data_IF_753430713537
#
_entry.id   IF_753430713537
#
_cell.length_a   1.000
_cell.length_b   1.000
_cell.length_c   1.000
_cell.angle_alpha   90.00
_cell.angle_beta   90.00
_cell.angle_gamma   90.00
#
_symmetry.space_group_name_H-M   'P 1'
#
loop_
_entity.id
_entity.type
_entity.pdbx_description
1 polymer ?
#
# COMPACT_ATOMS: atom_id res chain seq x y z
N UNK A 1 -30.20 -0.69 2.29
CA UNK A 1 -30.86 0.69 1.33
C UNK A 1 -32.18 0.82 1.28
N UNK A 2 -33.45 1.16 1.29
CA UNK A 2 -34.10 1.20 1.33
C UNK A 2 -34.18 1.45 -0.33
N UNK A 3 -35.32 1.49 -1.21
CA UNK A 3 -35.09 1.82 -2.71
C UNK A 3 -35.31 3.22 -3.24
N UNK A 4 -35.35 3.70 -2.71
CA UNK A 4 -35.39 5.51 -2.36
C UNK A 4 -34.07 6.35 -2.42
N UNK A 5 -33.18 5.76 -2.27
CA UNK A 5 -31.33 5.82 -2.82
C UNK A 5 -30.82 5.36 -4.29
N UNK A 6 -31.18 4.52 -4.66
CA UNK A 6 -30.52 3.79 -5.76
C UNK A 6 -30.75 4.40 -7.30
N UNK A 7 -30.67 5.61 -7.45
CA UNK A 7 -30.88 6.78 -8.09
C UNK A 7 -31.36 8.21 -8.07
N UNK A 8 -30.11 8.45 -7.18
CA UNK A 8 -29.16 9.74 -6.77
C UNK A 8 -28.92 10.29 -8.59
N UNK A 9 -29.16 11.63 -8.49
CA UNK A 9 -29.42 12.07 -9.65
C UNK A 9 -27.68 12.36 -10.04
N UNK A 10 -27.15 12.50 -10.95
CA UNK A 10 -26.16 11.96 -11.42
C UNK A 10 -25.11 10.87 -10.33
N UNK A 11 -25.32 10.47 -9.57
CA UNK A 11 -24.33 9.84 -8.80
C UNK A 11 -23.18 9.08 -9.43
N UNK A 12 -23.64 8.29 -10.86
CA UNK A 12 -22.52 7.93 -11.42
C UNK A 12 -21.55 9.02 -12.23
N UNK A 13 -22.08 10.10 -12.19
CA UNK A 13 -21.42 11.15 -13.02
C UNK A 13 -20.37 11.48 -11.94
N UNK A 14 -20.97 11.96 -10.83
CA UNK A 14 -19.98 12.54 -9.57
C UNK A 14 -18.97 11.69 -8.90
N UNK A 15 -19.41 9.85 -9.33
CA UNK A 15 -18.10 8.78 -9.33
C UNK A 15 -17.38 8.44 -10.11
N UNK A 16 -17.52 8.85 -11.59
CA UNK A 16 -16.13 9.56 -12.36
C UNK A 16 -14.39 9.11 -11.77
N UNK A 17 -14.32 9.73 -11.22
CA UNK A 17 -13.15 9.37 -10.88
C UNK A 17 -12.90 8.27 -10.05
N UNK A 18 -13.68 7.83 -9.58
CA UNK A 18 -13.38 6.38 -8.62
C UNK A 18 -13.85 5.21 -9.52
N UNK A 19 -14.65 4.98 -10.41
CA UNK A 19 -14.92 4.11 -11.88
C UNK A 19 -13.44 4.65 -12.49
N UNK A 20 -12.78 5.32 -12.79
CA UNK A 20 -11.75 5.56 -13.75
C UNK A 20 -10.29 4.82 -13.02
N UNK A 21 -10.19 4.76 -11.60
CA UNK A 21 -9.02 3.85 -11.21
C UNK A 21 -9.31 2.33 -10.97
N UNK A 22 -11.19 2.17 -11.56
CA UNK A 22 -11.37 0.83 -11.53
C UNK A 22 -10.75 0.01 -12.55
N UNK A 23 -10.74 0.55 -13.74
CA UNK A 23 -10.58 0.20 -14.85
C UNK A 23 -9.54 -0.57 -15.11
N UNK A 24 -8.39 -0.60 -14.32
CA UNK A 24 -7.41 -1.18 -14.87
C UNK A 24 -7.38 -1.89 -13.03
N UNK A 25 -7.45 -3.20 -12.75
CA UNK A 25 -7.46 -4.22 -11.63
C UNK A 25 -5.70 -4.32 -11.59
N UNK A 26 -5.73 -3.58 -10.26
CA UNK A 26 -3.94 -4.07 -9.72
C UNK A 26 -4.20 -5.18 -9.78
N UNK A 27 -2.54 -5.98 -9.14
CA UNK A 27 -2.61 -7.56 -8.60
C UNK A 27 -3.34 -7.56 -7.84
N UNK A 28 -4.13 -7.42 -7.22
CA UNK A 28 -5.68 -7.60 -6.28
C UNK A 28 -4.55 -8.12 -4.74
N UNK A 29 -2.78 -7.80 -4.47
CA UNK A 29 -2.09 -8.92 -3.41
C UNK A 29 -3.46 -8.63 -2.24
N UNK A 30 -3.86 -7.72 -1.74
CA UNK A 30 -5.06 -7.34 -0.66
C UNK A 30 -5.90 -8.26 -0.85
N UNK A 31 -6.61 -8.48 -1.95
CA UNK A 31 -8.22 -9.56 -1.89
C UNK A 31 -7.20 -10.93 -1.73
N UNK A 32 -6.08 -10.98 -2.32
CA UNK A 32 -5.74 -12.32 -1.61
C UNK A 32 -4.97 -12.72 -0.36
N UNK A 33 -4.40 -11.74 0.43
CA UNK A 33 -4.40 -11.74 1.76
C UNK A 33 -5.85 -11.68 2.27
N UNK A 34 -6.98 -11.23 2.09
CA UNK A 34 -8.23 -11.39 2.75
C UNK A 34 -8.89 -12.47 2.75
N UNK A 35 -8.60 -13.31 1.37
CA UNK A 35 -9.23 -14.65 1.23
C UNK A 35 -7.98 -15.62 1.75
N UNK A 36 -6.99 -15.34 2.11
CA UNK A 36 -5.76 -15.96 3.30
C UNK A 36 -6.52 -16.23 4.38
N UNK A 37 -6.70 -15.09 5.00
CA UNK A 37 -7.31 -14.84 6.12
C UNK A 37 -8.45 -15.71 6.32
N UNK A 38 -9.14 -15.60 5.94
CA UNK A 38 -10.84 -16.33 5.87
C UNK A 38 -10.58 -17.54 5.62
N UNK A 39 -9.47 -18.22 5.29
CA UNK A 39 -9.50 -19.61 4.90
C UNK A 39 -9.23 -20.18 6.82
N UNK A 40 -8.60 -19.47 7.66
CA UNK A 40 -8.99 -19.21 9.07
C UNK A 40 -9.71 -19.11 9.87
N UNK A 41 -10.92 -18.02 9.17
CA UNK A 41 -11.85 -17.31 9.70
C UNK A 41 -13.35 -17.72 9.37
N UNK A 42 -13.19 -18.59 8.42
CA UNK A 42 -14.50 -19.44 8.21
C UNK A 42 -15.48 -18.68 7.83
N UNK A 43 -15.56 -17.15 7.31
CA UNK A 43 -17.08 -16.72 7.44
C UNK A 43 -18.04 -16.60 6.61
N UNK A 44 -19.05 -16.20 6.72
CA UNK A 44 -20.07 -16.70 5.40
C UNK A 44 -19.95 -15.93 4.68
N UNK A 45 -20.69 -16.55 3.13
CA UNK A 45 -19.77 -16.39 1.93
C UNK A 45 -20.88 -14.61 1.69
N UNK A 46 -22.15 -14.73 1.94
CA UNK A 46 -22.17 -13.81 1.96
C UNK A 46 -21.68 -12.20 2.93
N UNK A 47 -21.77 -12.56 3.88
CA UNK A 47 -20.89 -11.23 4.49
C UNK A 47 -19.29 -11.30 3.95
N UNK A 48 -18.74 -11.81 3.63
CA UNK A 48 -16.97 -12.44 2.99
C UNK A 48 -17.34 -11.15 1.66
N UNK A 49 -18.21 -11.65 0.69
CA UNK A 49 -18.10 -10.86 -0.04
C UNK A 49 -18.63 -9.64 0.13
N UNK A 50 -19.47 -9.14 0.67
CA UNK A 50 -20.22 -7.99 1.41
C UNK A 50 -18.91 -7.06 2.00
N UNK A 51 -18.31 -7.50 2.51
CA UNK A 51 -16.90 -7.05 3.12
C UNK A 51 -15.82 -6.77 2.44
N UNK A 52 -15.27 -7.59 1.40
CA UNK A 52 -14.88 -7.22 -0.12
C UNK A 52 -14.95 -6.42 -0.87
N UNK A 53 -16.39 -5.81 -1.39
CA UNK A 53 -17.03 -4.79 -1.73
C UNK A 53 -16.30 -3.43 -0.95
N UNK A 54 -16.82 -3.15 0.28
CA UNK A 54 -16.38 -2.02 1.27
C UNK A 54 -15.06 -1.84 1.24
N UNK A 55 -14.05 -2.58 1.74
CA UNK A 55 -12.70 -2.75 1.42
C UNK A 55 -12.12 -2.33 0.05
N UNK A 56 -12.90 -2.53 -1.04
CA UNK A 56 -12.19 -1.98 -1.84
C UNK A 56 -12.79 -0.85 -2.45
N UNK A 57 -13.69 -0.27 -1.78
CA UNK A 57 -14.46 1.15 -1.91
C UNK A 57 -13.41 1.64 -0.82
N UNK A 58 -13.11 1.21 0.53
CA UNK A 58 -12.31 2.24 0.82
C UNK A 58 -10.91 2.43 0.63
N UNK A 59 -9.98 1.74 -0.16
CA UNK A 59 -8.93 1.52 -0.62
C UNK A 59 -8.99 2.67 -1.66
N UNK A 60 -9.42 2.06 -2.66
CA UNK A 60 -9.41 2.70 -4.23
C UNK A 60 -9.83 4.26 -4.00
N UNK A 61 -10.54 4.51 -2.62
CA UNK A 61 -11.04 6.24 -1.95
C UNK A 61 -9.71 6.77 -1.99
N UNK A 62 -8.85 5.76 -0.81
CA UNK A 62 -7.94 5.90 -0.17
C UNK A 62 -7.37 6.39 -1.61
N UNK A 63 -6.57 5.38 -1.95
CA UNK A 63 -5.48 6.20 -3.54
C UNK A 63 -5.76 7.19 -3.86
N UNK A 64 -7.36 7.50 -4.32
CA UNK A 64 -7.68 8.75 -4.96
C UNK A 64 -6.85 10.10 -4.02
N UNK A 65 -6.78 10.23 -2.74
CA UNK A 65 -6.17 11.04 -2.30
C UNK A 65 -5.16 11.04 -1.75
N UNK A 66 -4.35 9.93 -1.90
CA UNK A 66 -2.93 9.35 -2.02
C UNK A 66 -2.09 10.05 -2.83
N UNK A 67 -2.88 9.68 -4.59
CA UNK A 67 -1.99 10.41 -5.73
C UNK A 67 -2.18 11.83 -5.59
N UNK A 68 -2.84 12.35 -4.58
CA UNK A 68 -2.97 14.36 -4.52
C UNK A 68 -2.26 13.84 -3.88
N UNK A 69 -2.24 13.66 -3.25
CA UNK A 69 -0.99 14.19 -1.34
C UNK A 69 -0.02 13.96 -1.97
N UNK A 70 0.70 13.09 -3.03
CA UNK A 70 1.66 12.37 -3.48
C UNK A 70 2.14 13.40 -5.18
N UNK A 71 1.01 14.14 -5.15
CA UNK A 71 1.32 14.49 -7.19
C UNK A 71 1.80 13.73 -7.92
N UNK A 72 1.01 12.38 -7.58
CA UNK A 72 1.03 11.50 -8.86
C UNK A 72 0.55 11.43 -10.20
N UNK A 73 1.00 11.85 -10.83
CA UNK A 73 0.81 11.77 -12.17
C UNK A 73 -0.31 10.72 -12.90
N UNK A 74 0.07 9.29 -12.71
CA UNK A 74 0.00 8.04 -13.55
C UNK A 74 -0.29 6.98 -12.01
N UNK A 75 -1.35 6.42 -12.62
CA UNK A 75 -1.69 5.07 -11.23
C UNK A 75 -2.21 4.20 -12.42
N UNK A 76 -1.47 2.82 -12.03
CA UNK A 76 -1.51 1.40 -13.06
C UNK A 76 -1.40 1.30 -14.16
N UNK A 77 -0.75 2.67 -14.75
CA UNK A 77 -0.20 2.82 -16.75
C UNK A 77 -1.75 3.76 -16.75
N UNK A 78 -2.51 4.47 -16.06
CA UNK A 78 -3.53 5.31 -16.57
C UNK A 78 -3.01 6.65 -15.83
N UNK A 79 -3.59 7.68 -16.47
CA UNK A 79 -3.19 9.21 -15.89
C UNK A 79 -4.01 9.42 -14.15
N UNK A 80 -3.41 9.73 -13.66
CA UNK A 80 -4.35 9.50 -12.25
C UNK A 80 -5.50 10.08 -12.20
N UNK A 81 -6.07 9.82 -11.29
CA UNK A 81 -7.57 10.54 -11.35
C UNK A 81 -7.83 11.49 -11.38
N UNK A 82 -7.08 12.44 -10.54
CA UNK A 82 -7.42 14.15 -10.60
C UNK A 82 -6.15 14.75 -11.11
N UNK A 83 -5.82 14.27 -12.20
CA UNK A 83 -5.06 14.99 -13.85
C UNK A 83 -6.52 15.13 -14.77
N UNK A 84 -7.17 13.90 -15.00
CA UNK A 84 -8.24 13.83 -15.59
C UNK A 84 -9.62 14.46 -15.34
N UNK A 85 -9.94 14.31 -14.37
CA UNK A 85 -11.34 15.09 -13.79
C UNK A 85 -11.10 16.34 -12.63
N UNK A 86 -9.67 17.02 -12.18
CA UNK A 86 -9.34 17.94 -11.65
C UNK A 86 -9.94 17.59 -9.96
N UNK A 87 -8.82 18.03 -9.07
CA UNK A 87 -8.60 18.29 -8.06
C UNK A 87 -10.06 18.14 -6.75
N UNK A 88 -10.99 19.28 -6.91
CA UNK A 88 -12.32 18.83 -6.46
C UNK A 88 -13.37 18.37 -6.88
N UNK A 89 -13.16 17.63 -7.80
CA UNK A 89 -14.27 16.39 -7.82
C UNK A 89 -13.29 15.09 -7.67
N UNK A 90 -12.20 14.89 -7.72
CA UNK A 90 -12.11 13.70 -7.26
C UNK A 90 -11.79 13.79 -5.58
N UNK A 91 -11.49 14.72 -4.89
CA UNK A 91 -11.84 14.53 -3.72
C UNK A 91 -12.61 14.88 -3.30
N UNK A 92 -13.93 15.17 -3.66
CA UNK A 92 -15.22 14.82 -3.40
C UNK A 92 -15.55 13.33 -3.88
N UNK A 93 -14.83 12.71 -4.66
CA UNK A 93 -15.60 11.32 -5.32
C UNK A 93 -14.67 10.51 -4.16
N UNK A 94 -13.63 10.65 -3.66
CA UNK A 94 -13.11 10.40 -2.68
C UNK A 94 -13.77 9.66 -0.96
N UNK A 95 -14.61 11.19 -0.53
CA UNK A 95 -15.00 11.17 0.41
C UNK A 95 -16.01 10.75 0.07
N UNK A 96 -17.04 10.94 -0.88
CA UNK A 96 -18.15 10.45 -1.69
C UNK A 96 -18.58 8.94 -1.33
N UNK A 97 -17.62 7.99 -1.24
CA UNK A 97 -16.86 6.59 -1.54
C UNK A 97 -16.27 6.21 0.18
N UNK A 98 -15.89 6.80 0.63
CA UNK A 98 -15.43 6.58 2.43
C UNK A 98 -16.62 6.78 2.81
N UNK A 99 -18.08 7.83 2.67
CA UNK A 99 -19.10 8.01 3.35
C UNK A 99 -20.08 6.66 3.03
N UNK A 100 -19.97 6.38 1.91
CA UNK A 100 -20.57 5.14 1.29
C UNK A 100 -20.24 3.82 1.73
N UNK A 101 -19.10 3.73 2.05
CA UNK A 101 -18.30 2.29 2.69
C UNK A 101 -18.60 2.33 4.25
N UNK A 102 -18.54 3.66 5.27
CA UNK A 102 -18.82 3.57 6.50
C UNK A 102 -20.36 3.60 6.59
N UNK A 103 -21.25 3.91 5.76
CA UNK A 103 -22.44 3.63 5.52
C UNK A 103 -22.73 2.10 6.02
N UNK A 104 -22.12 1.50 4.77
CA UNK A 104 -22.73 -0.25 4.13
C UNK A 104 -21.85 -1.17 5.74
N UNK A 105 -20.74 -0.63 6.33
CA UNK A 105 -20.42 -0.95 7.71
C UNK A 105 -21.46 -1.42 8.69
N UNK A 106 -22.04 0.54 8.90
CA UNK A 106 -22.91 0.76 9.75
C UNK A 106 -24.03 -0.56 9.48
N UNK A 107 -24.70 -0.61 8.07
CA UNK A 107 -25.81 -1.41 8.28
C UNK A 107 -25.10 -2.97 8.17
N UNK A 108 -24.11 -3.58 7.64
CA UNK A 108 -24.33 -5.09 8.07
C UNK A 108 -23.76 -5.04 9.38
N UNK A 109 -23.17 -4.54 10.85
CA UNK A 109 -23.08 -4.21 11.76
C UNK A 109 -22.35 -3.53 12.20
N UNK A 110 -23.11 -2.67 13.16
CA UNK A 110 -22.43 -1.27 14.08
C UNK A 110 -21.20 -1.40 14.74
N UNK A 111 -20.62 -2.79 14.92
CA UNK A 111 -19.07 -2.92 15.51
C UNK A 111 -18.29 -2.83 14.26
N UNK A 112 -18.62 -3.46 13.19
CA UNK A 112 -17.96 -3.18 11.92
C UNK A 112 -17.65 -1.22 11.81
N UNK A 113 -18.72 -0.30 11.60
CA UNK A 113 -18.85 0.65 11.64
C UNK A 113 -17.52 1.20 12.87
N UNK A 114 -17.66 0.97 13.82
CA UNK A 114 -16.65 0.91 15.08
C UNK A 114 -15.19 1.00 14.91
N UNK A 115 -14.97 -0.59 13.87
CA UNK A 115 -13.48 -0.72 13.86
C UNK A 115 -13.00 0.08 13.01
N UNK A 116 -14.18 -0.14 11.51
CA UNK A 116 -13.54 0.62 10.71
C UNK A 116 -13.24 2.08 11.06
N UNK A 117 -13.81 2.63 12.33
CA UNK A 117 -13.66 4.51 12.71
C UNK A 117 -12.52 4.53 12.89
N UNK A 118 -12.21 3.24 14.14
CA UNK A 118 -11.06 3.52 15.06
C UNK A 118 -9.46 2.91 14.40
N UNK A 119 -9.74 2.16 13.17
CA UNK A 119 -8.19 1.59 12.74
C UNK A 119 -8.00 2.57 11.24
N UNK A 120 -9.50 2.75 10.86
CA UNK A 120 -8.80 4.27 9.17
C UNK A 120 -8.09 5.38 10.03
N UNK A 121 -8.55 5.80 11.23
CA UNK A 121 -7.93 7.26 12.12
C UNK A 121 -6.30 6.66 12.05
N UNK A 122 -5.90 5.60 12.42
CA UNK A 122 -4.82 5.21 12.73
C UNK A 122 -3.95 5.14 11.37
N UNK A 123 -4.68 4.84 10.17
CA UNK A 123 -4.15 4.91 8.91
C UNK A 123 -4.20 5.96 8.47
N UNK A 124 -4.95 6.99 8.83
CA UNK A 124 -4.72 8.87 8.17
C UNK A 124 -3.56 9.28 9.51
N UNK A 125 -3.24 8.94 10.76
CA UNK A 125 -2.66 9.20 11.24
C UNK A 125 -1.40 8.46 10.63
N UNK A 126 -1.23 7.20 10.00
CA UNK A 126 0.40 6.98 9.76
C UNK A 126 0.42 7.86 8.54
N UNK A 127 -0.41 8.18 7.55
CA UNK A 127 -0.51 8.57 6.14
C UNK A 127 0.43 10.29 6.91
N UNK A 128 -0.63 10.96 7.98
CA UNK A 128 0.23 12.33 8.41
C UNK A 128 1.38 12.41 8.67
N UNK A 129 2.05 11.45 9.56
CA UNK A 129 3.18 11.13 9.96
C UNK A 129 4.31 11.14 8.77
N UNK A 130 3.63 10.63 7.94
CA UNK A 130 5.00 10.18 6.24
C UNK A 130 4.87 12.16 5.40
N UNK A 131 3.44 12.05 5.24
CA UNK A 131 3.63 13.48 5.03
C UNK A 131 3.88 14.77 5.43
N UNK A 132 4.12 14.80 6.84
CA UNK A 132 4.65 15.97 7.84
C UNK A 132 6.55 15.57 7.82
N UNK A 133 6.82 14.52 7.53
CA UNK A 133 8.79 14.12 7.46
C UNK A 133 9.17 14.49 6.13
N UNK A 134 8.09 14.29 4.97
CA UNK A 134 8.66 14.69 3.36
C UNK A 134 8.48 16.18 3.38
N UNK A 135 6.75 17.05 3.65
CA UNK A 135 7.09 17.92 3.65
C UNK A 135 8.10 19.14 4.75
N UNK A 136 8.16 18.28 5.75
CA UNK A 136 9.45 19.38 6.59
C UNK A 136 11.03 18.77 6.62
N UNK A 137 10.83 17.80 5.70
CA UNK A 137 12.45 17.22 5.63
C UNK A 137 13.23 16.85 6.85
N UNK A 138 12.18 16.23 7.60
CA UNK A 138 12.50 15.83 9.04
C UNK A 138 12.80 13.97 8.83
N UNK A 139 14.11 13.87 8.76
CA UNK A 139 13.77 11.99 8.70
C UNK A 139 13.70 11.74 9.70
N UNK A 140 12.62 10.56 10.32
CA UNK A 140 12.30 9.71 11.12
C UNK A 140 13.12 8.90 11.63
N UNK A 141 13.47 8.49 12.44
CA UNK A 141 13.99 7.14 12.93
C UNK A 141 13.66 5.88 12.14
N UNK A 142 14.54 4.82 12.46
CA UNK A 142 13.75 3.00 12.08
C UNK A 142 12.44 3.48 12.76
N UNK A 143 12.83 3.49 14.29
CA UNK A 143 11.40 3.02 14.96
C UNK A 143 10.54 4.00 14.44
N UNK A 144 10.53 5.25 14.31
CA UNK A 144 9.27 5.70 13.68
C UNK A 144 8.94 5.59 12.59
N UNK A 145 9.31 5.20 11.84
CA UNK A 145 9.32 4.61 10.17
C UNK A 145 8.43 3.50 10.60
N UNK A 146 8.93 2.63 11.49
CA UNK A 146 7.92 1.29 12.01
C UNK A 146 6.78 1.68 12.79
N UNK A 147 6.68 2.08 13.72
CA UNK A 147 5.11 3.01 13.84
C UNK A 147 4.20 3.72 12.85
N UNK A 148 5.08 4.29 12.19
CA UNK A 148 4.50 4.65 10.87
C UNK A 148 3.61 3.78 10.32
N UNK A 149 4.84 2.72 9.56
CA UNK A 149 4.22 1.53 8.90
C UNK A 149 3.01 0.87 9.63
N UNK A 150 3.33 0.66 10.72
CA UNK A 150 2.00 -0.11 11.43
C UNK A 150 0.83 0.57 12.20
N UNK A 151 0.92 1.83 11.97
CA UNK A 151 -0.34 2.65 12.07
C UNK A 151 -1.34 2.82 10.37
N UNK A 152 -0.05 2.79 9.26
CA UNK A 152 -0.57 2.77 7.87
C UNK A 152 -0.86 1.39 7.48
N UNK A 153 0.09 0.78 7.10
CA UNK A 153 -0.86 -0.56 6.11
C UNK A 153 -0.83 -1.49 7.47
N UNK A 154 -0.40 -1.56 8.47
CA UNK A 154 -0.70 -2.55 9.73
C UNK A 154 -2.23 -2.59 9.65
N UNK A 155 -2.58 -1.01 10.04
CA UNK A 155 -4.21 -0.78 10.86
C UNK A 155 -5.22 -0.68 9.86
N UNK A 156 -4.65 -0.99 8.33
CA UNK A 156 -5.97 -1.44 7.10
C UNK A 156 -5.86 -2.95 7.01
N UNK A 157 -4.65 -3.69 7.14
CA UNK A 157 -5.25 -4.74 7.39
C UNK A 157 -5.60 -5.42 8.79
N UNK A 158 -5.34 -4.91 9.79
CA UNK A 158 -5.78 -5.94 11.06
C UNK A 158 -7.16 -5.26 10.87
N UNK A 159 -7.69 -3.94 10.40
CA UNK A 159 -9.54 -2.96 9.93
C UNK A 159 -10.09 -4.13 9.78
N UNK A 160 -9.72 -5.26 8.42
CA UNK A 160 -9.91 -5.81 7.73
C UNK A 160 -10.23 -7.32 8.64
N UNK A 161 -9.86 -7.85 8.95
CA UNK A 161 -9.44 -9.11 9.88
C UNK A 161 -10.32 -8.87 11.37
N UNK A 162 -10.20 -7.79 11.77
CA UNK A 162 -11.15 -7.23 12.97
C UNK A 162 -12.50 -7.42 12.72
N UNK A 163 -12.86 -6.64 11.31
CA UNK A 163 -14.31 -7.21 10.89
C UNK A 163 -14.77 -8.17 10.71
N UNK A 164 -13.78 -9.08 9.74
CA UNK A 164 -14.40 -10.39 9.29
C UNK A 164 -14.96 -11.13 10.93
N UNK A 165 -13.69 -10.93 11.97
CA UNK A 165 -13.71 -11.29 12.84
C UNK A 165 -15.62 -11.35 13.87
N UNK A 166 -16.14 -10.74 13.20
CA UNK A 166 -17.40 -10.04 13.96
C UNK A 166 -18.06 -11.23 13.47
N UNK A 167 -18.01 -11.96 12.29
CA UNK A 167 -18.83 -13.19 11.74
C UNK A 167 -17.83 -14.60 11.57
N UNK A 168 -17.21 -14.77 12.21
CA UNK A 168 -16.58 -15.99 12.13
C UNK A 168 -16.20 -16.32 13.44
N UNK A 169 -16.20 -17.69 14.27
CA UNK A 169 -15.86 -18.31 15.22
C UNK A 169 -14.54 -18.43 16.12
N UNK A 170 -13.88 -18.23 14.64
CA UNK A 170 -12.63 -17.86 15.49
C UNK A 170 -12.04 -16.24 15.63
N UNK A 171 -11.54 -16.61 17.03
CA UNK A 171 -11.50 -15.11 17.44
C UNK A 171 -10.05 -14.87 17.81
N UNK A 172 -8.90 -15.82 17.21
CA UNK A 172 -7.47 -15.79 17.08
C UNK A 172 -6.78 -14.31 17.05
N UNK A 173 -6.00 -14.20 17.91
CA UNK A 173 -4.97 -12.66 17.76
C UNK A 173 -4.14 -12.68 16.71
N UNK A 174 -4.65 -12.08 15.55
CA UNK A 174 -3.47 -11.94 14.42
C UNK A 174 -2.73 -11.01 14.28
N UNK A 175 -2.79 -10.20 15.10
CA UNK A 175 -2.03 -8.76 15.66
C UNK A 175 -0.25 -8.75 15.25
N UNK A 176 0.10 -9.70 15.65
CA UNK A 176 1.35 -10.15 15.51
C UNK A 176 1.85 -10.43 14.20
N UNK A 177 0.95 -11.07 13.61
CA UNK A 177 1.30 -11.58 12.12
C UNK A 177 1.30 -10.49 11.43
N UNK A 178 -0.01 -9.95 11.56
CA UNK A 178 -0.23 -8.90 10.52
C UNK A 178 0.70 -7.27 10.99
N UNK A 179 1.29 -6.91 11.96
CA UNK A 179 2.16 -6.19 12.16
C UNK A 179 3.82 -6.70 11.64
N UNK A 180 4.00 -8.05 11.01
CA UNK A 180 5.23 -8.60 10.37
C UNK A 180 4.77 -8.12 9.20
N UNK A 181 4.04 -8.71 8.69
CA UNK A 181 3.31 -8.71 7.01
C UNK A 181 3.00 -6.83 6.96
N UNK A 182 2.74 -6.29 7.46
CA UNK A 182 2.46 -4.95 7.44
C UNK A 182 3.92 -4.42 7.14
N UNK A 183 4.75 -4.57 7.87
CA UNK A 183 6.24 -4.25 7.89
C UNK A 183 7.22 -4.74 6.53
N UNK A 184 6.81 -6.23 5.69
CA UNK A 184 6.68 -6.63 4.77
C UNK A 184 6.62 -5.93 3.52
N UNK A 185 5.20 -6.24 3.60
CA UNK A 185 4.53 -5.06 2.51
C UNK A 185 4.94 -4.17 2.18
N UNK A 186 4.65 -2.81 2.74
CA UNK A 186 5.74 -1.48 2.69
C UNK A 186 7.29 -1.35 2.65
N UNK A 187 7.77 -1.88 3.35
CA UNK A 187 8.99 -2.56 2.89
C UNK A 187 9.37 -2.41 1.38
N UNK A 188 8.59 -3.91 0.91
CA UNK A 188 8.68 -4.38 -0.23
C UNK A 188 8.55 -3.58 -1.37
N UNK A 189 7.93 -2.43 -0.76
CA UNK A 189 6.93 -1.50 -1.82
C UNK A 189 7.66 -0.13 -2.09
N UNK A 190 8.19 0.45 -0.89
CA UNK A 190 9.21 1.23 -1.20
C UNK A 190 10.73 0.83 -1.71
N UNK A 191 11.07 -0.37 -1.06
CA UNK A 191 12.13 -1.44 -2.08
C UNK A 191 11.96 -1.34 -3.41
N UNK A 192 10.36 -1.69 -4.16
CA UNK A 192 10.60 -2.16 -5.50
C UNK A 192 10.23 -0.31 -6.41
N UNK A 193 9.61 0.61 -5.43
CA UNK A 193 9.19 1.85 -6.38
C UNK A 193 10.87 2.26 -6.64
N UNK A 194 12.12 2.17 -5.87
CA UNK A 194 13.48 2.85 -6.00
C UNK A 194 14.25 1.54 -7.18
N UNK A 195 13.96 0.43 -6.88
CA UNK A 195 14.51 -0.84 -7.98
C UNK A 195 14.11 -1.35 -9.59
N UNK A 196 12.86 -0.40 -9.84
CA UNK A 196 12.07 -1.05 -11.10
C UNK A 196 11.66 -2.38 -10.84
N UNK A 197 11.83 -2.43 -9.76
CA UNK A 197 11.02 -3.78 -9.37
C UNK A 197 9.21 -4.07 -9.57
N UNK A 198 8.68 -5.31 -10.00
CA UNK A 198 6.93 -4.60 -9.95
C UNK A 198 6.52 -4.57 -8.73
N UNK A 199 6.19 -3.56 -8.31
CA UNK A 199 5.48 -2.72 -7.18
C UNK A 199 3.98 -3.49 -7.60
N UNK A 200 3.38 -3.42 -6.52
CA UNK A 200 2.22 -4.54 -5.79
C UNK A 200 0.75 -3.87 -6.67
N UNK A 201 0.81 -2.43 -6.72
CA UNK A 201 -0.86 -2.02 -6.36
C UNK A 201 -0.38 -1.07 -7.63
N UNK A 202 0.42 -0.19 -7.80
CA UNK A 202 0.94 0.90 -8.50
C UNK A 202 1.42 1.12 -9.87
N UNK A 203 2.08 -0.61 -10.41
CA UNK A 203 2.43 -0.24 -11.95
C UNK A 203 1.25 -1.15 -12.67
N UNK A 204 1.45 -0.60 -13.70
CA UNK A 204 0.54 -1.65 -15.03
C UNK A 204 1.18 -2.97 -15.22
N UNK A 205 -0.04 -4.10 -15.53
CA UNK A 205 0.72 -5.20 -15.84
C UNK A 205 1.96 -5.12 -16.73
N UNK A 206 2.89 -6.43 -16.76
CA UNK A 206 4.01 -6.31 -17.02
C UNK A 206 4.25 -6.05 -18.78
N UNK A 207 2.63 -6.09 -19.40
CA UNK A 207 2.65 -5.58 -21.03
C UNK A 207 3.26 -3.88 -21.59
N UNK A 208 2.63 -3.37 -20.71
CA UNK A 208 3.36 -2.19 -20.92
C UNK A 208 4.32 -0.71 -20.26
N UNK A 209 5.61 -1.24 -21.56
CA UNK A 209 6.49 -0.57 -21.44
C UNK A 209 6.73 0.98 -20.95
N UNK A 210 5.48 1.81 -21.85
CA UNK A 210 5.85 3.16 -21.93
C UNK A 210 5.21 3.68 -20.44
N UNK A 211 4.30 3.19 -19.76
CA UNK A 211 4.08 3.24 -18.38
C UNK A 211 4.60 2.97 -17.33
N UNK A 212 5.54 2.22 -17.24
CA UNK A 212 6.88 2.03 -16.65
C UNK A 212 8.10 3.47 -16.52
N UNK A 213 8.52 3.56 -17.90
CA UNK A 213 9.03 4.73 -17.94
C UNK A 213 8.45 6.17 -16.67
N UNK A 214 7.24 6.42 -17.15
CA UNK A 214 6.86 7.37 -16.55
C UNK A 214 6.56 7.26 -14.89
N UNK A 215 6.95 6.10 -14.54
CA UNK A 215 6.52 5.83 -13.00
C UNK A 215 8.08 5.56 -12.81
N UNK A 216 8.59 5.94 -12.51
CA UNK A 216 10.51 5.56 -11.96
C UNK A 216 11.11 6.06 -10.66
N UNK A 217 10.80 5.70 -9.48
CA UNK A 217 11.21 5.85 -8.41
C UNK A 217 10.41 6.87 -7.72
N UNK A 218 9.18 7.15 -7.92
CA UNK A 218 7.83 7.85 -7.67
C UNK A 218 8.40 8.94 -6.36
N UNK A 219 9.16 7.76 -5.03
CA UNK A 219 9.41 8.26 -3.98
C UNK A 219 10.53 9.10 -3.91
N UNK A 220 11.21 9.06 -4.84
CA UNK A 220 12.58 10.50 -4.98
C UNK A 220 11.63 11.23 -5.24
N UNK A 221 10.79 11.84 -6.65
CA UNK A 221 10.22 12.75 -6.63
C UNK A 221 9.29 13.30 -5.42
N UNK A 222 8.60 12.21 -4.75
CA UNK A 222 7.87 13.29 -3.38
C UNK A 222 8.40 13.44 -2.47
N UNK A 223 9.52 12.91 -2.22
CA UNK A 223 11.01 13.30 -1.56
C UNK A 223 10.34 12.49 -0.23
N UNK A 224 9.88 11.16 -0.23
CA UNK A 224 9.45 10.04 0.48
C UNK A 224 11.17 9.38 1.62
N UNK A 225 10.62 9.65 2.76
CA UNK A 225 11.73 8.85 3.97
C UNK A 225 12.03 6.87 3.45
N UNK A 226 11.92 6.78 2.77
CA UNK A 226 11.66 5.08 2.61
C UNK A 226 12.73 4.85 3.08
N UNK A 227 12.66 3.42 3.84
CA UNK A 227 13.58 2.65 4.30
C UNK A 227 14.87 2.73 4.05
N UNK A 228 15.00 2.37 2.81
CA UNK A 228 16.67 2.32 1.96
C UNK A 228 17.07 3.94 2.17
N UNK A 229 16.56 4.94 2.42
CA UNK A 229 16.35 6.31 2.88
C UNK A 229 16.91 6.68 4.38
N UNK A 230 16.44 5.86 4.76
CA UNK A 230 16.43 6.38 6.58
C UNK A 230 17.90 5.89 6.85
N UNK A 231 18.02 4.74 6.20
CA UNK A 231 19.51 3.84 6.66
C UNK A 231 20.23 4.59 5.59
N UNK A 232 20.39 5.44 5.28
CA UNK A 232 21.47 5.98 3.96
C UNK A 232 21.90 7.45 4.51
N UNK A 233 21.00 7.96 4.98
CA UNK A 233 21.05 9.15 5.98
C UNK A 233 22.21 8.96 7.39
N UNK A 234 22.72 7.63 7.84
CA UNK A 234 23.39 7.20 8.69
C UNK A 234 24.63 7.10 8.07
N UNK A 235 25.25 6.98 6.46
CA UNK A 235 26.17 6.80 5.54
C UNK A 235 26.98 8.04 5.20
N UNK A 236 28.32 7.46 4.43
CA UNK A 236 28.79 9.08 4.08
C UNK A 236 28.09 9.62 2.88
N UNK A 237 27.47 9.08 2.38
CA UNK A 237 26.72 9.33 1.25
C UNK A 237 25.28 9.97 1.58
N UNK A 238 24.78 9.89 2.86
CA UNK A 238 23.60 10.73 3.31
C UNK A 238 23.32 12.13 2.73
N UNK A 239 24.45 12.72 2.55
CA UNK A 239 24.19 14.31 2.38
C UNK A 239 23.90 14.35 1.34
N UNK A 240 24.43 13.99 0.59
CA UNK A 240 23.88 13.67 -1.35
C UNK A 240 22.89 13.63 -1.62
N UNK A 241 22.54 12.19 -0.61
CA UNK A 241 20.96 11.68 -1.18
C UNK A 241 19.78 12.27 -0.77
N UNK A 242 20.11 13.39 0.70
CA UNK A 242 19.27 14.32 1.34
C UNK A 242 19.35 15.33 0.24
N UNK A 243 20.38 15.76 -0.35
CA UNK A 243 20.27 17.07 -0.97
C UNK A 243 19.50 16.39 -2.69
N UNK A 244 19.76 15.25 -2.74
CA UNK A 244 18.46 15.00 -3.94
C UNK A 244 17.49 15.18 -3.70
N UNK A 245 17.03 14.16 -2.51
CA UNK A 245 15.65 13.69 -2.34
C UNK A 245 14.70 15.35 -1.94
N UNK A 246 15.54 16.48 -1.56
CA UNK A 246 15.04 17.80 -1.15
C UNK A 246 14.89 18.37 -2.53
N UNK A 247 15.69 18.22 -3.63
CA UNK A 247 15.44 18.30 -5.36
C UNK A 247 13.46 18.05 -5.71
N UNK A 248 12.93 16.66 -5.18
CA UNK A 248 11.79 16.42 -5.55
C UNK A 248 12.00 16.83 -7.30
N UNK A 249 12.94 15.82 -7.81
CA UNK A 249 13.27 15.56 -9.15
C UNK A 249 12.42 15.42 -9.87
N UNK A 250 12.42 15.30 -11.17
CA UNK A 250 11.70 14.32 -12.20
C UNK A 250 12.72 13.77 -13.27
N UNK A 251 13.89 14.47 -13.14
CA UNK A 251 14.82 13.88 -14.10
C UNK A 251 15.44 12.71 -13.18
N UNK A 252 15.58 11.63 -14.42
CA UNK A 252 15.72 10.00 -14.20
C UNK A 252 17.50 10.11 -14.23
N UNK A 253 18.04 11.25 -14.89
CA UNK A 253 19.49 10.50 -14.49
C UNK A 253 19.79 11.16 -12.64
N UNK A 254 19.19 12.20 -12.45
CA UNK A 254 19.36 12.24 -10.98
C UNK A 254 18.67 11.19 -9.98
N UNK A 255 17.69 10.58 -10.54
CA UNK A 255 17.14 9.49 -10.00
C UNK A 255 18.16 8.19 -9.79
N UNK A 256 18.55 7.66 -11.21
CA UNK A 256 19.58 6.61 -11.49
C UNK A 256 20.75 6.98 -10.31
N UNK A 257 21.26 8.71 -10.38
CA UNK A 257 22.36 8.49 -9.74
C UNK A 257 22.38 8.36 -8.37
N UNK A 258 20.49 9.04 -7.80
CA UNK A 258 21.01 8.24 -6.31
C UNK A 258 20.23 7.14 -5.80
N UNK A 259 19.88 6.28 -7.17
CA UNK A 259 19.79 4.61 -6.35
C UNK A 259 21.65 4.34 -6.30
N UNK A 260 22.07 4.57 -7.29
CA UNK A 260 23.74 4.16 -7.22
C UNK A 260 24.21 4.75 -6.18
N UNK A 261 23.83 5.50 -5.56
CA UNK A 261 24.57 6.17 -3.98
C UNK A 261 23.83 5.44 -3.13
N UNK A 262 22.45 4.86 -2.96
CA UNK A 262 21.55 3.97 -2.01
C UNK A 262 22.56 2.60 -1.95
N UNK A 263 22.74 2.14 -3.16
CA UNK A 263 23.58 0.79 -3.69
C UNK A 263 24.88 0.58 -2.94
N UNK A 264 25.57 2.18 -3.22
CA UNK A 264 27.12 2.46 -2.36
C UNK A 264 26.92 2.68 -0.91
N UNK A 265 25.69 3.13 -0.20
CA UNK A 265 25.97 3.32 1.04
C UNK A 265 25.36 1.89 1.64
N UNK A 266 25.33 0.70 0.87
CA UNK A 266 24.98 -0.25 1.20
C UNK A 266 23.52 -0.59 1.67
N UNK A 267 22.39 0.68 1.98
CA UNK A 267 21.19 0.81 2.00
C UNK A 267 20.32 -0.15 1.54
N UNK A 268 20.51 -0.65 0.13
CA UNK A 268 19.77 -1.14 -0.64
C UNK A 268 19.78 -2.97 -0.70
N UNK A 269 21.09 -2.89 0.12
CA UNK A 269 21.60 -5.24 0.54
C UNK A 269 20.60 -5.03 2.06
N UNK A 270 20.82 -3.69 2.90
CA UNK A 270 20.53 -3.83 4.13
C UNK A 270 18.65 -3.97 3.79
N UNK A 271 18.10 -3.37 3.09
CA UNK A 271 16.63 -3.34 2.60
C UNK A 271 16.14 -4.43 2.51
N UNK A 272 17.20 -5.29 1.38
CA UNK A 272 16.90 -6.64 1.55
C UNK A 272 17.09 -7.59 2.55
N UNK A 273 17.85 -7.14 3.10
CA UNK A 273 18.13 -8.09 4.74
C UNK A 273 17.47 -8.27 5.74
N UNK A 274 16.25 -7.31 5.69
CA UNK A 274 15.31 -6.89 6.86
C UNK A 274 14.22 -8.08 5.86
N UNK A 275 13.85 -7.82 4.56
CA UNK A 275 12.74 -8.44 3.88
C UNK A 275 13.03 -9.55 3.69
N UNK A 276 14.31 -9.98 3.92
CA UNK A 276 14.62 -11.86 4.67
C UNK A 276 14.03 -11.93 5.52
N UNK A 277 14.57 -11.05 6.69
CA UNK A 277 14.09 -11.37 7.97
C UNK A 277 12.31 -11.64 8.42
N UNK A 278 11.89 -10.48 8.02
CA UNK A 278 10.53 -10.26 7.53
C UNK A 278 9.66 -11.64 7.07
N UNK A 279 10.05 -12.38 6.10
CA UNK A 279 9.42 -13.54 5.42
C UNK A 279 10.07 -14.38 6.38
N UNK A 280 11.16 -14.98 7.12
CA UNK A 280 11.17 -15.37 7.87
C UNK A 280 10.63 -15.31 8.94
N UNK A 281 10.15 -14.38 9.68
CA UNK A 281 9.51 -14.34 10.77
C UNK A 281 8.14 -14.50 10.11
N UNK A 282 7.61 -14.17 9.30
CA UNK A 282 5.93 -14.52 8.67
C UNK A 282 6.56 -15.77 8.31
N UNK A 283 6.58 -16.63 8.10
CA UNK A 283 6.49 -18.16 8.21
C UNK A 283 6.71 -18.59 9.39
N UNK A 284 7.31 -18.15 9.96
CA UNK A 284 7.29 -18.85 11.99
C UNK A 284 6.02 -18.95 12.71
N UNK A 285 5.81 -17.45 12.39
CA UNK A 285 4.69 -17.06 12.83
C UNK A 285 3.48 -17.61 11.78
N UNK A 286 3.06 -17.70 10.58
CA UNK A 286 2.59 -18.78 10.08
C UNK A 286 2.31 -20.36 10.29
N UNK A 287 3.70 -20.45 10.52
CA UNK A 287 3.62 -21.89 11.41
C UNK A 287 2.74 -22.04 12.95
N UNK A 288 3.01 -21.25 13.80
CA UNK A 288 2.44 -20.99 14.75
C UNK A 288 0.83 -21.00 14.95
N UNK A 289 0.75 -20.55 13.99
CA UNK A 289 -0.70 -20.42 13.13
C UNK A 289 -1.90 -21.62 12.82
N UNK A 290 -1.19 -22.40 13.02
CA UNK A 290 -1.93 -23.98 12.45
C UNK A 290 -1.37 -24.25 10.78
N UNK A 291 -0.16 -22.93 10.01
CA UNK A 291 -0.09 -22.77 8.63
C UNK A 291 -1.34 -22.48 8.07
N UNK A 292 -1.38 -22.26 6.49
CA UNK A 292 -2.34 -21.51 5.91
C UNK A 292 -2.05 -21.46 4.35
N UNK A 293 -2.24 -22.50 3.28
CA UNK A 293 -1.59 -22.72 2.11
C UNK A 293 -2.38 -21.87 1.24
N UNK A 294 -2.93 -20.91 1.37
CA UNK A 294 -3.24 -19.82 0.61
C UNK A 294 -2.50 -18.39 1.03
N UNK A 295 -1.95 -18.17 2.77
CA UNK A 295 -0.88 -17.43 2.76
C UNK A 295 0.45 -17.48 2.42
N UNK A 296 0.55 -18.73 2.26
CA UNK A 296 1.85 -19.24 2.18
C UNK A 296 1.86 -19.17 0.24
N UNK A 297 1.16 -19.40 -0.32
CA UNK A 297 0.82 -18.37 -1.62
C UNK A 297 1.33 -16.89 -1.61
N UNK A 298 0.62 -16.57 -1.27
CA UNK A 298 0.86 -14.71 -0.85
C UNK A 298 2.03 -14.76 -0.66
N UNK A 299 2.54 -15.03 0.29
CA UNK A 299 3.84 -14.71 0.72
C UNK A 299 5.28 -15.45 -0.29
N UNK A 300 4.85 -16.41 -0.73
CA UNK A 300 5.75 -16.77 -2.19
C UNK A 300 5.60 -15.96 -3.45
N UNK A 301 4.48 -15.26 -3.69
CA UNK A 301 3.74 -14.00 -4.83
C UNK A 301 4.82 -12.96 -4.22
N UNK A 302 5.00 -12.74 -2.92
CA UNK A 302 5.47 -11.34 -2.30
C UNK A 302 7.19 -11.26 -2.47
N UNK A 303 7.95 -12.87 -3.00
CA UNK A 303 9.30 -12.77 -2.98
C UNK A 303 9.79 -12.65 -4.61
N UNK A 304 8.84 -12.10 -5.22
CA UNK A 304 8.99 -11.71 -6.67
C UNK A 304 9.79 -10.46 -6.93
N UNK A 305 10.45 -9.94 -5.79
CA UNK A 305 11.46 -8.75 -5.80
C UNK A 305 12.71 -9.41 -5.64
N UNK A 306 12.85 -10.94 -5.51
CA UNK A 306 14.39 -11.72 -5.25
C UNK A 306 14.63 -11.93 -6.96
N UNK A 307 13.59 -12.56 -8.04
CA UNK A 307 13.77 -13.34 -9.02
C UNK A 307 15.15 -12.52 -9.86
N UNK A 308 15.17 -11.47 -10.14
CA UNK A 308 16.35 -10.80 -10.75
C UNK A 308 17.46 -10.90 -10.84
N UNK A 309 18.61 -10.86 -9.77
CA UNK A 309 19.72 -12.02 -9.56
C UNK A 309 20.13 -12.63 -10.86
N UNK A 310 18.90 -13.56 -11.39
CA UNK A 310 19.33 -14.29 -12.44
C UNK A 310 19.87 -13.91 -13.59
N UNK A 311 18.73 -12.57 -14.14
CA UNK A 311 19.05 -11.78 -15.29
C UNK A 311 19.93 -11.37 -15.71
N UNK A 312 21.29 -10.46 -14.39
CA UNK A 312 22.25 -9.93 -14.74
C UNK A 312 23.51 -10.47 -14.15
N UNK A 313 23.20 -11.85 -14.17
CA UNK A 313 24.74 -12.97 -14.29
C UNK A 313 24.62 -14.00 -15.63
N UNK A 314 23.45 -13.75 -16.11
CA UNK A 314 23.59 -14.64 -17.66
C UNK A 314 23.63 -13.84 -18.63
N UNK A 315 24.19 -12.43 -18.74
CA UNK A 315 24.30 -11.27 -19.14
C UNK A 315 25.90 -10.90 -19.38
N UNK A 316 27.09 -11.22 -18.37
CA UNK A 316 27.91 -11.08 -18.50
C UNK A 316 28.53 -12.42 -19.03
#
# INVERSE_FOLDING_TARGET
>A
MTEEYSNFYMEKELLSPYHHIQQVKGKQMRIKIILAFNHWLQVPEDKLQYSLEVFNLLHNGGLLIDDIQDDSVVRRGLPAAHCVYGLPLTINASLHVFLLAMDKLYHMNPKAGKICSEHYLDVIRGQGLELYWREKFVCPTEEEYEDMVHRKTGAAFLMVVRTLQLFSENKTDYAEFIRILGKYYQIRDDYCNLTQQEALEEWPNAEDTDAKEECFCEDLTEGKFSLPIIHSLKTQEGGQILSILRQRTRDDEVKRRCVSLLEKAGSLEYTRQVLRDLDRAARAELSRLNGNPLMEAVLNDLLSWQDQKKSRECSG
#
